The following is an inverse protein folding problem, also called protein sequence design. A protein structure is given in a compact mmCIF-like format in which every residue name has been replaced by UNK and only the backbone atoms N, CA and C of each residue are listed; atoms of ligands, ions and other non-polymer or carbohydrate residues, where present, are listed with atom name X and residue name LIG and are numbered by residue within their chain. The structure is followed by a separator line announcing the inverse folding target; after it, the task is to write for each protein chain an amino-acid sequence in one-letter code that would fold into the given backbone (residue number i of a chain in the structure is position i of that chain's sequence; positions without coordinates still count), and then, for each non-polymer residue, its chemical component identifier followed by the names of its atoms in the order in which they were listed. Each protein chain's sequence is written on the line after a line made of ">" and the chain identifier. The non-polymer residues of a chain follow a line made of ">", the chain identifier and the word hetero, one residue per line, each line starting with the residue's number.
data_IF_552640220017
#
_entry.id   IF_552640220017
#
_cell.length_a   1.000
_cell.length_b   1.000
_cell.length_c   1.000
_cell.angle_alpha   90.00
_cell.angle_beta   90.00
_cell.angle_gamma   90.00
#
_symmetry.space_group_name_H-M   'P 1'
#
loop_
_entity.id
_entity.type
_entity.pdbx_description
1 polymer ?
#
# COMPACT_ATOMS: atom_id res chain seq x y z
N UNK A 1 -11.27 3.72 9.07
CA UNK A 1 -10.64 3.25 10.58
C UNK A 1 -8.63 3.31 9.76
N UNK A 2 -8.72 3.42 9.00
CA UNK A 2 -6.71 3.43 8.66
C UNK A 2 -5.83 4.66 9.59
N UNK A 3 -6.41 4.81 10.56
CA UNK A 3 -5.68 5.78 11.46
C UNK A 3 -5.39 4.63 13.30
N UNK A 4 -5.93 3.35 13.19
CA UNK A 4 -5.63 2.72 14.40
C UNK A 4 -4.21 2.46 13.93
N UNK A 5 -3.12 2.68 14.90
CA UNK A 5 -1.49 1.99 14.94
C UNK A 5 -2.22 0.69 16.03
N UNK A 6 -1.23 -0.14 15.72
CA UNK A 6 -0.86 -1.26 16.99
C UNK A 6 0.55 -1.02 17.41
N UNK A 7 0.48 -0.37 19.08
CA UNK A 7 1.36 0.26 19.35
C UNK A 7 2.84 -0.13 19.07
N UNK A 8 4.03 0.49 19.59
CA UNK A 8 5.08 -0.14 19.35
C UNK A 8 5.69 -0.64 17.78
N UNK A 9 4.69 -0.29 16.28
CA UNK A 9 5.55 -0.70 15.10
C UNK A 9 5.68 0.77 14.55
N UNK A 10 6.94 1.32 14.53
CA UNK A 10 7.33 2.22 13.53
C UNK A 10 7.26 1.73 12.27
N UNK A 11 6.48 2.53 11.70
CA UNK A 11 6.19 2.28 9.60
C UNK A 11 6.69 3.15 9.59
N UNK A 12 6.90 2.90 8.01
CA UNK A 12 8.11 3.89 7.11
C UNK A 12 7.03 5.10 6.25
N UNK A 13 7.87 6.31 6.28
CA UNK A 13 6.88 7.42 5.43
C UNK A 13 6.39 6.87 4.91
N UNK A 14 7.26 5.95 3.72
CA UNK A 14 6.92 5.34 2.60
C UNK A 14 5.95 4.33 2.16
N UNK A 15 5.74 3.32 3.23
CA UNK A 15 4.68 2.62 3.99
C UNK A 15 3.48 2.85 3.96
N UNK A 16 3.22 4.56 5.28
CA UNK A 16 2.33 4.92 5.16
C UNK A 16 1.53 5.81 3.70
N UNK A 17 2.67 6.19 3.29
CA UNK A 17 1.76 7.15 1.84
C UNK A 17 1.79 5.92 1.21
N UNK A 18 2.01 4.73 1.28
CA UNK A 18 1.47 3.67 0.14
C UNK A 18 -0.02 3.04 0.54
N UNK A 19 0.21 3.20 1.45
CA UNK A 19 -1.41 2.84 2.51
C UNK A 19 -2.17 4.10 2.12
N UNK A 20 -1.99 5.60 2.14
CA UNK A 20 -3.09 6.43 2.15
C UNK A 20 -3.34 6.68 0.46
N UNK A 21 -2.63 6.16 -0.17
CA UNK A 21 -2.25 6.11 -1.57
C UNK A 21 -3.73 5.42 -1.65
N UNK A 22 -3.68 3.90 -1.49
CA UNK A 22 -4.75 3.25 -1.79
C UNK A 22 -6.09 3.45 -1.33
N UNK A 23 -6.01 3.70 0.24
CA UNK A 23 -7.60 4.39 0.64
C UNK A 23 -8.04 5.45 -0.17
N UNK A 24 -7.03 6.68 -0.70
CA UNK A 24 -7.83 8.25 -1.37
C UNK A 24 -8.15 7.31 -2.56
N UNK A 25 -7.52 6.43 -3.59
CA UNK A 25 -7.91 6.08 -4.84
C UNK A 25 -9.32 5.06 -5.15
N UNK A 26 -9.39 5.18 -3.61
CA UNK A 26 -10.95 3.78 -3.19
C UNK A 26 -10.39 2.15 -3.43
N UNK A 27 -9.02 2.05 -3.42
CA UNK A 27 -8.70 0.39 -3.79
C UNK A 27 -8.97 -0.35 -2.88
N UNK A 28 -9.31 -0.09 -1.55
CA UNK A 28 -9.98 -0.16 -0.20
C UNK A 28 -11.26 -0.48 -0.06
N UNK A 29 -11.87 -0.21 -1.22
CA UNK A 29 -13.90 0.39 -1.59
C UNK A 29 -14.70 -1.42 -1.40
N UNK A 30 -14.03 -2.51 -1.84
CA UNK A 30 -13.73 -3.72 -1.78
C UNK A 30 -13.84 -4.43 -0.81
N UNK A 31 -12.48 -4.26 0.28
CA UNK A 31 -12.41 -4.49 1.28
C UNK A 31 -12.90 -4.50 2.32
N UNK A 32 -13.78 -5.76 3.17
CA UNK A 32 -14.35 -5.52 4.50
C UNK A 32 -13.52 -4.59 5.19
N UNK A 33 -14.14 -3.57 5.95
CA UNK A 33 -13.69 -3.05 7.10
C UNK A 33 -13.05 -3.87 8.12
N UNK A 34 -13.12 -4.99 8.59
CA UNK A 34 -12.75 -6.09 9.12
C UNK A 34 -11.28 -6.61 8.99
N UNK A 35 -11.26 -6.60 7.41
CA UNK A 35 -10.17 -6.96 6.68
C UNK A 35 -9.14 -5.99 6.56
N UNK A 36 -9.30 -4.87 6.59
CA UNK A 36 -8.95 -3.86 6.40
C UNK A 36 -7.24 -3.92 7.02
N UNK A 37 -7.17 -4.39 8.52
CA UNK A 37 -5.44 -4.42 8.90
C UNK A 37 -5.04 -5.43 8.08
N UNK A 38 -5.72 -6.76 7.44
CA UNK A 38 -4.59 -7.95 7.32
C UNK A 38 -4.18 -7.57 5.73
N UNK A 39 -5.39 -6.75 4.97
CA UNK A 39 -4.63 -5.94 3.49
C UNK A 39 -3.73 -5.19 3.62
N UNK A 40 -3.70 -4.06 4.58
CA UNK A 40 -2.52 -3.14 5.13
C UNK A 40 -1.04 -4.42 5.18
N UNK A 41 -1.30 -5.52 5.88
CA UNK A 41 -0.17 -6.18 6.10
C UNK A 41 0.35 -7.17 4.89
N UNK A 42 -0.83 -8.07 4.57
CA UNK A 42 -0.48 -8.32 2.89
C UNK A 42 0.26 -7.69 2.16
N UNK A 43 -0.32 -6.01 1.56
CA UNK A 43 -0.09 -5.07 0.73
C UNK A 43 1.33 -4.74 1.11
N UNK A 44 1.80 -4.39 2.30
CA UNK A 44 3.00 -3.73 2.36
C UNK A 44 3.84 -5.09 2.13
N UNK A 45 3.72 -6.65 2.33
CA UNK A 45 4.69 -7.62 2.87
C UNK A 45 4.90 -8.07 1.35
N UNK A 46 3.78 -7.81 0.09
CA UNK A 46 3.99 -7.60 -1.26
C UNK A 46 4.66 -6.68 -2.35
N UNK A 47 4.28 -5.63 -1.58
CA UNK A 47 5.50 -4.39 -2.00
C UNK A 47 6.54 -4.56 -1.43
N UNK A 48 7.17 -5.07 -0.25
CA UNK A 48 8.58 -5.52 0.44
C UNK A 48 9.05 -6.31 -0.51
N UNK A 49 8.46 -7.48 -1.24
CA UNK A 49 8.81 -8.36 -1.74
C UNK A 49 8.77 -8.55 -2.86
N UNK A 50 8.16 -8.20 -3.66
CA UNK A 50 7.78 -8.57 -5.05
C UNK A 50 8.09 -7.05 -5.81
N UNK A 51 7.83 -5.71 -5.25
CA UNK A 51 7.44 -4.52 -5.26
C UNK A 51 8.87 -3.77 -5.01
N UNK A 52 10.27 -4.14 -4.78
CA UNK A 52 10.39 -3.15 -4.01
C UNK A 52 11.38 -2.17 -4.86
N UNK A 53 11.50 -2.48 -6.22
CA UNK A 53 11.82 -1.64 -6.70
C UNK A 53 11.23 -0.21 -7.15
N UNK A 54 9.73 -0.39 -6.57
CA UNK A 54 8.74 1.30 -6.81
C UNK A 54 8.63 1.70 -5.58
N UNK A 55 8.97 0.39 -4.14
CA UNK A 55 9.24 1.21 -3.03
C UNK A 55 10.62 1.93 -2.89
N UNK A 56 11.61 1.60 -3.65
CA UNK A 56 13.38 2.09 -3.43
C UNK A 56 13.21 3.29 -4.42
N UNK A 57 11.95 3.74 -5.68
CA UNK A 57 12.05 4.79 -6.54
C UNK A 57 10.90 5.40 -5.64
N UNK A 58 9.94 5.39 -4.66
CA UNK A 58 9.52 5.69 -3.41
C UNK A 58 10.78 7.10 -3.03
N UNK A 59 10.96 6.28 -2.29
CA UNK A 59 12.49 6.36 -1.33
C UNK A 59 13.01 7.76 -1.94
N UNK A 60 13.45 7.32 -2.49
CA UNK A 60 14.26 8.43 -3.81
C UNK A 60 13.98 9.49 -4.15
N UNK A 61 12.96 8.99 -5.00
CA UNK A 61 12.30 10.49 -5.59
C UNK A 61 11.63 11.32 -4.86
N UNK A 62 10.86 10.99 -3.49
CA UNK A 62 9.80 11.42 -2.67
C UNK A 62 8.58 11.94 -3.52
N UNK A 63 8.44 12.12 -4.43
CA UNK A 63 7.29 12.45 -5.47
C UNK A 63 6.38 11.33 -5.94
N UNK A 64 5.68 11.63 -6.24
CA UNK A 64 4.21 10.79 -7.32
C UNK A 64 4.43 11.65 -8.29
N UNK A 65 5.49 10.96 -9.26
CA UNK A 65 4.93 11.59 -10.64
C UNK A 65 3.93 10.41 -11.40
N UNK A 66 3.05 10.52 -12.30
CA UNK A 66 2.10 10.02 -13.17
C UNK A 66 2.50 8.78 -13.66
N UNK A 67 3.81 8.40 -13.93
CA UNK A 67 4.37 7.44 -13.88
C UNK A 67 4.32 6.54 -12.71
N UNK A 68 4.59 6.50 -11.83
CA UNK A 68 4.77 5.94 -10.61
C UNK A 68 3.30 5.92 -9.71
N UNK A 69 2.86 6.87 -9.87
CA UNK A 69 1.17 6.51 -9.77
C UNK A 69 0.84 5.28 -10.37
N UNK A 70 0.92 5.71 -11.78
CA UNK A 70 0.59 4.16 -12.57
C UNK A 70 1.14 3.21 -12.53
N UNK A 71 2.25 2.72 -11.52
CA UNK A 71 2.65 1.65 -11.57
C UNK A 71 2.45 1.17 -9.86
N UNK A 72 2.35 1.94 -8.96
CA UNK A 72 1.53 1.72 -7.92
C UNK A 72 -0.20 1.33 -8.30
N UNK A 73 -0.60 2.27 -8.77
CA UNK A 73 -2.35 1.06 -9.36
C UNK A 73 -1.99 0.31 -9.82
N UNK A 74 -1.01 -0.17 -10.63
CA UNK A 74 -1.36 -1.44 -11.25
C UNK A 74 -0.85 -2.63 -10.44
N UNK A 75 -0.05 -2.36 -9.01
CA UNK A 75 0.67 -2.85 -8.40
C UNK A 75 -0.36 -3.13 -7.35
N UNK A 76 -1.40 -2.27 -7.16
CA UNK A 76 -2.30 -2.50 -6.66
C UNK A 76 -3.22 -3.50 -6.64
N UNK A 77 -3.72 -3.15 -7.95
CA UNK A 77 -4.98 -4.10 -8.89
C UNK A 77 -4.07 -5.50 -9.12
N UNK A 78 -2.77 -5.71 -9.15
CA UNK A 78 -2.60 -7.13 -9.13
C UNK A 78 -2.49 -7.33 -7.92
N UNK A 79 -2.03 -6.75 -6.37
CA UNK A 79 -2.27 -7.18 -5.45
C UNK A 79 -3.75 -8.18 -5.35
N UNK A 80 -5.00 -7.11 -5.61
CA UNK A 80 -6.05 -7.38 -5.33
C UNK A 80 -6.26 -8.78 -6.08
N UNK A 81 -6.31 -9.04 -6.85
CA UNK A 81 -6.23 -10.33 -7.24
C UNK A 81 -5.62 -11.28 -6.27
N UNK A 82 -4.48 -11.14 -5.35
CA UNK A 82 -4.00 -12.07 -4.61
C UNK A 82 -4.54 -11.94 -3.63
N UNK A 83 -4.83 -10.92 -3.16
CA UNK A 83 -5.45 -10.78 -1.68
C UNK A 83 -6.58 -11.99 -1.62
N UNK A 84 -6.12 -13.00 -0.54
CA UNK A 84 -7.27 -13.75 0.35
C UNK A 84 -7.70 -13.26 1.42
N UNK A 85 -8.79 -13.07 1.77
CA UNK A 85 -9.77 -12.57 2.97
C UNK A 85 -9.75 -13.41 4.16
#
# INVERSE_FOLDING_TARGET
>A
ELLKQVQLKPMDVIDQVMLIFAGSRGYLDKVERSQVAAWEQQFLKYMHSQQRAIVDELKTKQKFDDALEKKLGDAITAFGGQFKA
#
